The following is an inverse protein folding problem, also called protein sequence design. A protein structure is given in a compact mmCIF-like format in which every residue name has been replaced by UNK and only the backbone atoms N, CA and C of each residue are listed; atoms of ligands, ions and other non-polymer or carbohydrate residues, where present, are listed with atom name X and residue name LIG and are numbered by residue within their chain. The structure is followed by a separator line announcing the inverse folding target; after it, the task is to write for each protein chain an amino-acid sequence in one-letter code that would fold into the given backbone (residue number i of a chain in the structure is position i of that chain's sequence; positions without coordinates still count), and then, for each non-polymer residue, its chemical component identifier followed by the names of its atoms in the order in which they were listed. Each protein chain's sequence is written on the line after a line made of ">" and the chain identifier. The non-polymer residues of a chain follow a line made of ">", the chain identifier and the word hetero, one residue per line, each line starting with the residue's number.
data_IF_891830785418
#
_entry.id   IF_891830785418
#
_cell.length_a   1.000
_cell.length_b   1.000
_cell.length_c   1.000
_cell.angle_alpha   90.00
_cell.angle_beta   90.00
_cell.angle_gamma   90.00
#
_symmetry.space_group_name_H-M   'P 1'
#
loop_
_entity.id
_entity.type
_entity.pdbx_description
1 polymer ?
#
# COMPACT_ATOMS: atom_id res chain seq x y z
N UNK A 1 6.21 24.71 -8.52
CA UNK A 1 6.62 25.35 -9.60
C UNK A 1 7.63 25.55 -9.61
N UNK A 2 8.96 24.78 -10.42
CA UNK A 2 10.24 25.58 -10.46
C UNK A 2 10.12 26.23 -11.74
N UNK A 3 10.37 28.02 -10.98
CA UNK A 3 10.18 29.00 -12.08
C UNK A 3 11.71 29.18 -11.99
N UNK A 4 12.59 28.93 -12.98
CA UNK A 4 13.32 29.56 -13.52
C UNK A 4 14.69 28.41 -13.56
N UNK A 5 15.29 28.27 -14.40
CA UNK A 5 16.76 27.95 -14.97
C UNK A 5 17.42 29.17 -14.35
N UNK A 6 18.39 28.87 -13.85
CA UNK A 6 19.17 30.34 -13.39
C UNK A 6 20.08 30.29 -14.55
N UNK A 7 20.26 31.64 -15.04
CA UNK A 7 21.58 31.56 -16.56
C UNK A 7 22.32 31.79 -16.12
N UNK A 8 22.49 31.98 -14.68
CA UNK A 8 24.29 32.15 -13.83
C UNK A 8 24.85 30.76 -13.73
N UNK A 9 24.22 29.37 -13.59
CA UNK A 9 24.80 28.15 -13.30
C UNK A 9 24.37 27.64 -12.08
N UNK A 10 23.94 28.90 -11.13
CA UNK A 10 23.93 28.76 -9.73
C UNK A 10 23.10 27.83 -9.22
N UNK A 11 23.31 26.81 -8.35
CA UNK A 11 22.87 25.84 -7.50
C UNK A 11 21.91 27.10 -6.86
N UNK A 12 20.43 26.32 -6.71
CA UNK A 12 19.36 27.32 -5.11
C UNK A 12 19.49 26.16 -4.56
N UNK A 13 20.98 26.24 -3.13
CA UNK A 13 20.72 25.52 -2.04
C UNK A 13 20.14 25.77 -1.20
N UNK A 14 18.51 27.04 -0.81
CA UNK A 14 17.85 27.53 -0.09
C UNK A 14 17.50 26.42 0.75
N UNK A 15 17.47 24.91 0.15
CA UNK A 15 16.69 23.61 0.28
C UNK A 15 17.63 23.30 1.04
N UNK A 16 19.12 23.62 0.88
CA UNK A 16 20.36 22.85 2.12
C UNK A 16 20.20 21.42 1.32
N UNK A 17 19.53 21.08 0.25
CA UNK A 17 19.90 19.86 -0.24
C UNK A 17 20.68 19.44 -1.57
N UNK A 18 21.39 21.16 -1.50
CA UNK A 18 23.08 20.56 -2.40
C UNK A 18 24.39 19.56 -2.32
N UNK A 19 24.52 19.39 -1.04
CA UNK A 19 25.52 18.25 -1.04
C UNK A 19 24.67 16.96 -0.47
N UNK A 20 25.66 15.27 -0.88
CA UNK A 20 26.93 15.77 -1.15
C UNK A 20 27.10 15.86 -2.73
N UNK A 21 28.16 16.53 -3.40
CA UNK A 21 28.22 17.17 -4.58
C UNK A 21 28.19 15.97 -5.50
N UNK A 22 27.81 14.42 -5.44
CA UNK A 22 27.79 13.69 -6.33
C UNK A 22 26.73 12.61 -5.75
N UNK A 23 25.36 12.63 -6.06
CA UNK A 23 24.22 11.87 -5.67
C UNK A 23 24.09 11.45 -6.96
N UNK A 24 23.76 9.75 -6.55
CA UNK A 24 22.78 9.36 -8.48
C UNK A 24 21.39 8.71 -7.87
N UNK A 25 20.73 8.66 -6.34
CA UNK A 25 19.70 8.61 -6.04
C UNK A 25 19.75 9.02 -4.79
N UNK A 26 18.29 9.20 -3.91
CA UNK A 26 17.84 9.56 -3.02
C UNK A 26 16.92 8.68 -2.38
N UNK A 27 16.79 8.56 -1.24
CA UNK A 27 15.52 7.61 -0.63
C UNK A 27 14.52 8.64 0.21
N UNK A 28 13.41 8.95 -0.31
CA UNK A 28 12.28 9.58 0.31
C UNK A 28 11.37 8.98 1.19
N UNK A 29 11.38 9.41 2.51
CA UNK A 29 10.70 8.96 3.48
C UNK A 29 9.65 9.83 4.37
N UNK A 30 8.87 10.19 5.34
CA UNK A 30 8.31 10.40 6.75
C UNK A 30 9.31 9.72 7.49
N UNK A 31 10.69 10.10 8.32
CA UNK A 31 11.21 9.16 9.11
C UNK A 31 11.19 9.28 10.36
N UNK A 32 10.56 10.30 11.12
CA UNK A 32 9.33 10.45 12.11
C UNK A 32 8.60 10.48 12.45
N UNK A 33 7.59 10.54 11.45
CA UNK A 33 6.46 10.25 11.40
C UNK A 33 5.20 11.78 11.63
N UNK A 34 6.09 13.16 11.03
CA UNK A 34 5.40 14.10 11.08
C UNK A 34 4.73 14.94 10.26
N UNK A 35 5.03 13.73 9.18
CA UNK A 35 3.20 14.24 8.29
C UNK A 35 4.56 14.99 6.81
N UNK A 36 5.67 15.41 7.00
CA UNK A 36 6.83 15.72 5.46
C UNK A 36 7.30 14.85 5.34
N UNK A 37 7.91 14.69 3.86
CA UNK A 37 8.81 13.72 3.65
C UNK A 37 10.11 14.47 3.88
N UNK A 38 10.88 13.62 4.48
CA UNK A 38 12.46 13.50 4.42
C UNK A 38 13.06 12.99 3.92
N UNK A 39 14.49 13.67 3.60
CA UNK A 39 15.40 12.82 2.62
C UNK A 39 16.98 11.99 2.69
N UNK A 40 16.89 11.09 2.60
CA UNK A 40 18.25 10.34 3.04
C UNK A 40 19.09 10.42 1.68
N UNK A 41 20.17 11.49 1.52
CA UNK A 41 20.76 11.67 0.04
C UNK A 41 22.24 10.86 0.30
N UNK A 42 21.99 10.08 -0.42
CA UNK A 42 22.92 9.26 -0.80
C UNK A 42 24.20 9.45 -1.68
N UNK A 43 25.55 8.94 -0.64
CA UNK A 43 26.95 9.90 -1.24
C UNK A 43 27.31 8.44 -2.54
N UNK A 44 27.73 8.74 -3.53
CA UNK A 44 28.50 7.51 -4.60
C UNK A 44 30.10 7.19 -4.11
N UNK A 45 30.49 8.18 -3.55
CA UNK A 45 32.15 8.24 -2.74
C UNK A 45 32.50 8.79 -1.63
N UNK A 46 33.64 8.36 -1.29
CA UNK A 46 33.85 8.82 0.15
C UNK A 46 34.63 10.63 0.00
N UNK A 47 35.02 11.06 -1.46
CA UNK A 47 34.96 12.41 -2.04
C UNK A 47 33.72 13.18 -1.87
N UNK A 48 32.69 12.84 -2.14
CA UNK A 48 31.50 13.32 -1.90
C UNK A 48 30.90 14.23 -0.94
N UNK A 49 31.58 14.00 0.19
CA UNK A 49 31.24 15.06 1.55
C UNK A 49 30.19 14.10 2.30
N UNK A 50 30.41 12.80 1.88
CA UNK A 50 29.47 11.66 2.68
C UNK A 50 27.85 11.90 2.75
N UNK A 51 27.35 10.83 3.04
CA UNK A 51 25.85 10.32 3.17
C UNK A 51 25.17 11.86 3.89
N UNK A 52 23.79 12.16 3.31
CA UNK A 52 23.23 12.86 4.43
C UNK A 52 21.81 12.97 4.93
N UNK A 53 21.36 12.94 6.27
CA UNK A 53 20.26 12.44 6.16
C UNK A 53 19.34 14.28 6.69
N UNK A 54 18.53 14.78 6.00
CA UNK A 54 17.73 16.02 5.89
C UNK A 54 16.09 16.14 6.54
N UNK A 55 15.96 16.34 7.66
CA UNK A 55 14.88 16.64 8.07
C UNK A 55 13.91 17.66 7.23
N UNK A 56 12.65 17.60 6.44
CA UNK A 56 11.91 18.81 6.24
C UNK A 56 11.32 19.06 7.58
N UNK A 57 11.64 20.56 7.65
CA UNK A 57 11.17 21.58 8.90
C UNK A 57 9.57 22.03 8.33
N UNK A 58 8.79 21.26 7.38
CA UNK A 58 7.27 21.45 6.74
C UNK A 58 7.19 23.29 6.01
N UNK A 59 8.25 23.82 5.84
CA UNK A 59 8.00 25.15 5.25
C UNK A 59 9.30 25.39 3.85
N UNK A 60 9.81 24.45 3.51
CA UNK A 60 10.29 24.04 2.27
C UNK A 60 11.60 24.41 2.83
N UNK A 61 12.22 24.38 3.85
CA UNK A 61 14.09 24.14 4.08
C UNK A 61 14.42 22.68 4.62
N UNK A 62 15.35 22.07 4.94
CA UNK A 62 16.00 20.96 5.55
C UNK A 62 16.90 21.38 7.03
N UNK A 63 17.03 20.30 7.40
CA UNK A 63 17.52 20.18 8.63
C UNK A 63 18.41 19.12 8.49
N UNK A 64 20.03 19.35 8.25
CA UNK A 64 20.96 18.28 8.08
C UNK A 64 20.96 17.59 9.93
N UNK A 65 20.39 16.29 9.83
CA UNK A 65 20.86 15.22 11.30
C UNK A 65 22.00 14.38 10.98
N UNK A 66 22.50 14.38 10.27
CA UNK A 66 23.85 13.09 9.35
C UNK A 66 24.62 12.93 10.88
N UNK A 67 24.99 14.03 11.77
CA UNK A 67 25.75 13.83 12.70
C UNK A 67 25.30 12.71 13.84
N UNK A 68 25.67 11.80 14.11
CA UNK A 68 25.56 10.76 14.69
C UNK A 68 23.97 9.91 14.70
N UNK A 69 23.32 10.21 13.31
CA UNK A 69 22.56 9.41 13.24
C UNK A 69 22.97 7.90 12.58
N UNK A 70 23.95 7.55 12.47
CA UNK A 70 24.59 6.18 12.21
C UNK A 70 24.28 6.09 10.54
N UNK A 71 23.99 6.99 10.04
CA UNK A 71 23.70 6.89 8.71
C UNK A 71 24.96 6.89 8.17
N UNK A 72 25.81 7.64 8.51
CA UNK A 72 27.14 7.61 7.62
C UNK A 72 27.82 6.41 7.63
N UNK A 73 27.59 5.53 8.60
CA UNK A 73 28.24 4.14 8.28
C UNK A 73 28.02 3.18 7.23
N UNK A 74 26.90 3.96 6.50
CA UNK A 74 26.33 2.99 5.02
C UNK A 74 27.27 3.39 4.03
N UNK A 75 26.99 2.01 3.41
CA UNK A 75 28.29 2.11 2.26
C UNK A 75 27.70 3.19 0.79
N UNK A 76 29.21 3.29 0.57
CA UNK A 76 28.95 4.76 -0.78
C UNK A 76 28.12 3.56 -1.89
N UNK A 77 27.53 4.16 -2.67
CA UNK A 77 27.19 3.98 -4.05
C UNK A 77 26.07 4.34 -4.35
N UNK A 78 25.31 4.17 -5.75
CA UNK A 78 24.24 4.86 -6.65
C UNK A 78 22.81 4.53 -6.65
N UNK A 79 22.85 3.45 -5.61
CA UNK A 79 21.33 2.94 -5.76
C UNK A 79 20.29 2.90 -3.90
N UNK A 80 19.91 3.72 -3.85
CA UNK A 80 19.16 4.10 -2.25
C UNK A 80 17.68 4.03 -2.75
N UNK A 81 16.92 3.37 -1.75
CA UNK A 81 15.57 3.16 -1.92
C UNK A 81 14.99 2.94 -0.36
N UNK A 82 13.88 3.53 -0.03
CA UNK A 82 13.06 3.22 1.25
C UNK A 82 11.65 2.90 0.97
N UNK A 83 11.41 2.10 2.56
CA UNK A 83 10.58 0.86 2.44
C UNK A 83 10.67 0.51 4.44
N UNK A 84 9.49 0.18 5.11
CA UNK A 84 9.52 -0.14 6.35
C UNK A 84 10.09 -1.99 6.05
N UNK A 85 10.96 -2.21 6.58
CA UNK A 85 11.35 -4.08 6.49
C UNK A 85 11.39 -4.56 7.55
N UNK A 86 10.77 -4.08 8.76
CA UNK A 86 11.11 -4.77 9.98
C UNK A 86 9.22 -4.43 10.20
N UNK A 87 8.77 -3.79 9.42
CA UNK A 87 7.31 -3.43 10.29
C UNK A 87 6.71 -2.77 11.32
N UNK A 88 8.10 -2.27 11.92
CA UNK A 88 7.64 -1.63 12.94
C UNK A 88 7.10 0.07 13.00
N UNK A 89 6.69 0.79 11.79
CA UNK A 89 5.82 1.62 11.43
C UNK A 89 6.82 2.98 11.11
N UNK A 90 8.42 2.62 11.37
CA UNK A 90 9.40 3.52 11.09
C UNK A 90 9.82 3.27 9.28
N UNK A 91 10.17 4.16 8.23
CA UNK A 91 10.52 3.70 7.29
C UNK A 91 12.44 3.82 7.01
N UNK A 92 12.67 2.96 6.75
CA UNK A 92 13.88 2.56 6.73
C UNK A 92 14.58 2.62 5.44
N UNK A 93 16.01 2.58 5.62
CA UNK A 93 16.50 2.77 4.30
C UNK A 93 17.26 1.71 3.78
N UNK A 94 17.12 1.02 2.49
CA UNK A 94 18.08 0.15 1.58
C UNK A 94 19.57 1.00 0.92
N UNK A 95 20.38 1.18 1.44
CA UNK A 95 21.25 1.79 0.78
C UNK A 95 22.19 0.46 -0.09
N UNK A 96 22.86 0.80 -1.25
CA UNK A 96 23.43 -0.29 -2.14
C UNK A 96 23.32 -1.93 -1.17
N UNK A 97 22.58 -2.03 -0.51
CA UNK A 97 22.17 -3.77 -0.14
C UNK A 97 22.52 -3.50 1.22
N UNK A 98 23.00 -2.58 1.90
CA UNK A 98 22.60 -2.93 3.04
C UNK A 98 21.46 -1.80 3.15
N UNK A 99 20.86 -2.28 5.12
CA UNK A 99 19.21 -2.10 5.24
C UNK A 99 19.89 -0.80 6.39
N UNK A 100 19.75 0.33 6.62
CA UNK A 100 19.57 1.19 7.98
C UNK A 100 18.25 1.38 8.39
N UNK A 101 17.87 0.45 9.42
CA UNK A 101 17.37 -0.14 10.32
C UNK A 101 16.54 1.77 10.96
N UNK A 102 15.66 2.35 10.98
CA UNK A 102 14.96 3.48 11.95
C UNK A 102 15.01 3.27 12.72
N UNK A 103 15.51 3.79 14.17
CA UNK A 103 14.94 3.61 15.34
C UNK A 103 13.84 4.31 15.61
N UNK A 104 13.02 5.48 15.09
CA UNK A 104 11.95 6.04 15.33
C UNK A 104 12.31 7.07 15.73
N UNK A 105 13.91 7.71 15.95
CA UNK A 105 14.33 9.20 16.84
C UNK A 105 15.12 10.11 15.73
N UNK A 106 15.46 9.52 14.60
CA UNK A 106 16.48 10.02 13.31
C UNK A 106 17.62 9.40 13.60
N UNK A 107 17.88 8.19 14.27
CA UNK A 107 18.90 7.36 14.60
C UNK A 107 18.63 6.09 13.49
N UNK A 108 19.50 5.67 13.11
CA UNK A 108 19.92 4.73 12.20
C UNK A 108 20.98 3.70 12.51
N UNK A 109 20.20 2.25 12.60
CA UNK A 109 21.05 0.65 13.17
C UNK A 109 21.24 0.33 11.51
N UNK A 110 22.53 -0.15 11.00
CA UNK A 110 23.06 -0.14 10.05
C UNK A 110 22.82 -2.14 10.27
N UNK A 111 22.40 -2.60 9.67
CA UNK A 111 21.89 -4.16 9.62
C UNK A 111 23.17 -4.54 8.34
N UNK A 112 23.66 -5.35 8.21
CA UNK A 112 24.84 -6.02 7.21
C UNK A 112 24.50 -7.24 7.06
N UNK A 113 23.41 -7.75 7.65
CA UNK A 113 22.74 -9.18 7.20
C UNK A 113 22.12 -9.12 6.04
N UNK A 114 22.13 -9.47 4.59
CA UNK A 114 21.68 -10.57 4.16
C UNK A 114 20.98 -9.44 2.52
N UNK A 115 21.25 -8.86 2.39
CA UNK A 115 20.79 -8.19 0.65
C UNK A 115 22.47 -7.81 0.21
N UNK A 116 22.78 -8.79 -0.40
CA UNK A 116 24.58 -8.71 -1.97
C UNK A 116 23.67 -7.17 -2.60
N UNK A 117 23.54 -6.60 -2.16
CA UNK A 117 23.53 -5.27 -3.30
C UNK A 117 22.08 -4.64 -3.49
N UNK A 118 21.48 -3.69 -4.13
CA UNK A 118 20.06 -2.97 -4.57
C UNK A 118 19.26 -3.86 -4.61
N UNK A 119 18.14 -3.58 -4.85
CA UNK A 119 17.25 -4.09 -5.61
C UNK A 119 15.81 -3.14 -5.43
N UNK A 120 15.20 -3.92 -6.23
CA UNK A 120 13.41 -3.34 -6.64
C UNK A 120 12.72 -4.08 -4.91
N UNK A 121 12.00 -3.03 -4.46
CA UNK A 121 11.62 -3.24 -3.34
C UNK A 121 10.13 -4.06 -3.35
N UNK A 122 9.45 -5.06 -2.91
CA UNK A 122 8.04 -5.09 -2.85
C UNK A 122 7.82 -6.08 -2.09
N UNK A 123 6.62 -7.09 -1.65
CA UNK A 123 6.05 -7.89 -1.42
C UNK A 123 5.73 -9.09 -2.16
N UNK A 124 6.99 -9.81 -2.98
CA UNK A 124 6.60 -10.91 -4.12
C UNK A 124 5.88 -12.38 -3.12
N UNK A 125 6.16 -12.12 -2.12
CA UNK A 125 5.18 -13.50 -1.76
C UNK A 125 3.78 -13.43 -0.84
N UNK A 126 3.54 -12.48 -0.91
CA UNK A 126 2.19 -11.70 0.16
C UNK A 126 1.95 -12.29 1.39
N UNK A 127 3.40 -12.00 2.29
CA UNK A 127 3.43 -12.31 3.39
C UNK A 127 3.19 -10.27 4.21
N UNK A 128 3.25 -9.74 3.38
CA UNK A 128 3.09 -8.19 4.01
C UNK A 128 4.88 -7.47 4.39
N UNK A 129 5.70 -8.35 4.30
CA UNK A 129 7.11 -7.79 4.56
C UNK A 129 7.52 -7.61 3.48
N UNK A 130 8.79 -6.64 3.43
CA UNK A 130 9.35 -6.10 2.08
C UNK A 130 9.90 -6.50 1.49
N UNK A 131 10.23 -7.54 0.29
CA UNK A 131 11.85 -8.14 -0.14
C UNK A 131 12.58 -7.28 -1.08
N UNK A 132 13.23 -8.10 -1.29
CA UNK A 132 14.56 -7.39 -2.01
C UNK A 132 14.78 -8.09 -3.33
N UNK A 133 14.50 -7.88 -4.71
CA UNK A 133 15.08 -8.22 -6.15
C UNK A 133 15.67 -7.61 -6.72
N UNK A 134 16.72 -8.53 -7.11
CA UNK A 134 18.22 -7.90 -7.44
C UNK A 134 18.92 -8.83 -8.93
N UNK A 135 18.54 -8.26 -9.74
CA UNK A 135 18.67 -8.77 -10.93
C UNK A 135 18.20 -10.42 -11.22
N UNK A 136 18.85 -11.83 -10.69
CA UNK A 136 18.32 -12.81 -10.69
C UNK A 136 17.86 -13.21 -9.58
N UNK A 137 17.86 -12.67 -8.39
CA UNK A 137 17.53 -13.25 -7.18
C UNK A 137 16.47 -12.51 -6.74
N UNK A 138 15.83 -13.08 -5.87
CA UNK A 138 14.96 -12.71 -5.13
C UNK A 138 15.33 -12.98 -3.45
N UNK A 139 15.73 -11.94 -2.48
CA UNK A 139 15.62 -12.04 -1.03
C UNK A 139 14.53 -11.62 -0.47
N UNK A 140 13.70 -12.60 0.43
CA UNK A 140 12.57 -12.84 0.79
C UNK A 140 13.31 -12.44 2.51
N UNK A 141 12.40 -12.01 2.60
CA UNK A 141 12.47 -11.40 4.21
C UNK A 141 11.87 -12.31 5.22
N UNK A 142 11.97 -11.98 6.65
CA UNK A 142 11.26 -12.98 7.40
C UNK A 142 10.60 -12.06 8.40
N UNK A 143 9.69 -12.70 8.14
CA UNK A 143 8.47 -12.10 9.03
C UNK A 143 8.84 -12.21 10.93
N UNK A 144 8.81 -10.87 11.59
CA UNK A 144 8.95 -11.03 12.70
C UNK A 144 7.93 -11.07 14.22
N UNK A 145 6.98 -10.60 13.33
CA UNK A 145 5.35 -11.58 13.97
C UNK A 145 4.78 -9.74 13.95
N UNK A 146 5.04 -8.61 13.73
CA UNK A 146 4.77 -7.44 13.37
C UNK A 146 3.57 -7.24 12.28
N UNK A 147 2.66 -6.94 12.91
CA UNK A 147 1.33 -6.41 11.84
C UNK A 147 1.63 -4.98 10.58
N UNK A 148 1.06 -5.21 9.65
CA UNK A 148 0.99 -5.15 9.14
C UNK A 148 -0.17 -4.37 7.81
N UNK A 149 -0.24 -3.27 7.09
CA UNK A 149 -1.34 -3.48 5.93
C UNK A 149 -0.40 -2.91 4.32
N UNK A 150 -1.06 -3.71 3.65
CA UNK A 150 -0.54 -3.09 2.08
C UNK A 150 -1.50 -2.52 1.39
N UNK A 151 -1.85 -1.20 1.20
CA UNK A 151 -2.65 -0.30 0.09
C UNK A 151 -2.17 -1.06 -1.28
N UNK A 152 -3.08 -1.32 -2.18
CA UNK A 152 -3.65 -1.35 -3.53
C UNK A 152 -4.44 -0.57 -4.02
N UNK A 153 -4.07 0.80 -4.99
CA UNK A 153 -4.85 2.09 -5.06
C UNK A 153 -5.04 1.88 -6.68
N UNK A 154 -6.52 1.96 -6.68
CA UNK A 154 -7.50 1.58 -8.26
C UNK A 154 -7.62 3.35 -8.78
N UNK A 155 -7.20 3.99 -9.49
CA UNK A 155 -7.90 5.40 -10.29
C UNK A 155 -9.24 5.11 -11.19
N UNK A 156 -10.53 6.03 -10.79
CA UNK A 156 -11.12 5.89 -11.76
C UNK A 156 -11.08 7.39 -12.62
N UNK A 157 -11.02 8.51 -11.85
CA UNK A 157 -10.42 10.05 -11.89
C UNK A 157 -9.68 10.10 -12.35
N UNK A 158 -8.50 9.48 -11.32
CA UNK A 158 -6.63 9.70 -11.20
C UNK A 158 -6.16 8.67 -12.60
N UNK A 159 -5.10 8.68 -12.67
CA UNK A 159 -4.68 7.19 -13.43
C UNK A 159 -4.69 6.01 -12.69
N UNK A 160 -4.93 4.93 -13.97
CA UNK A 160 -5.29 3.45 -12.84
C UNK A 160 -4.73 3.03 -11.55
N UNK A 161 -3.53 3.68 -11.55
CA UNK A 161 -2.66 2.71 -10.58
C UNK A 161 -2.60 3.78 -9.57
N UNK A 162 -3.20 4.57 -9.33
CA UNK A 162 -3.23 6.06 -8.35
C UNK A 162 -2.29 6.71 -8.38
N UNK A 163 -0.63 6.52 -9.12
CA UNK A 163 0.38 7.53 -9.06
C UNK A 163 0.46 8.48 -8.72
N UNK A 164 0.78 9.41 -7.72
CA UNK A 164 0.21 10.65 -7.16
C UNK A 164 -0.30 10.66 -5.97
N UNK A 165 -1.20 9.18 -5.39
CA UNK A 165 -1.97 9.44 -4.21
C UNK A 165 -1.23 9.43 -3.27
N UNK A 166 -1.58 9.87 -2.35
CA UNK A 166 -1.05 9.76 -0.83
C UNK A 166 -1.81 8.82 0.60
N UNK A 167 -1.28 8.12 0.78
CA UNK A 167 -2.04 7.40 1.28
C UNK A 167 -1.32 7.74 3.10
N UNK A 168 -2.41 8.07 3.71
CA UNK A 168 -2.23 8.09 5.05
C UNK A 168 -3.17 6.91 5.90
N UNK A 169 -2.43 6.40 7.10
CA UNK A 169 -3.18 5.61 7.85
C UNK A 169 -3.22 6.43 9.41
N UNK A 170 -3.41 6.23 10.45
CA UNK A 170 -3.39 6.89 11.83
C UNK A 170 -3.81 5.19 12.69
N UNK A 171 -2.71 5.13 13.81
CA UNK A 171 -2.89 3.98 14.48
C UNK A 171 -2.11 4.52 16.13
N UNK A 172 -1.93 3.27 16.72
CA UNK A 172 -1.18 3.91 18.07
C UNK A 172 0.21 3.98 17.73
N UNK A 173 0.96 4.63 17.12
CA UNK A 173 1.49 4.75 16.51
C UNK A 173 2.03 6.13 16.19
N UNK A 174 0.49 6.49 15.90
CA UNK A 174 0.61 8.02 15.15
C UNK A 174 0.08 7.79 13.82
N UNK A 175 0.35 8.95 12.63
CA UNK A 175 0.23 8.29 11.42
C UNK A 175 1.12 8.69 11.10
N UNK A 176 0.86 7.90 9.76
CA UNK A 176 2.03 7.44 9.00
C UNK A 176 1.70 7.75 7.64
N UNK A 177 2.32 8.27 6.54
CA UNK A 177 2.63 8.55 5.11
C UNK A 177 3.16 8.25 4.71
N UNK A 178 2.21 7.49 2.71
CA UNK A 178 2.99 7.13 2.30
C UNK A 178 2.60 7.52 0.72
N UNK A 179 3.37 7.94 -0.50
CA UNK A 179 3.08 8.49 -1.71
C UNK A 179 3.37 7.16 -2.78
N UNK A 180 2.26 7.33 -3.29
CA UNK A 180 1.93 6.01 -4.81
C UNK A 180 3.27 6.23 -5.69
N UNK A 181 4.46 6.11 -5.60
CA UNK A 181 4.96 6.63 -6.84
C UNK A 181 5.94 5.74 -7.94
N UNK A 182 5.97 6.38 -9.22
CA UNK A 182 6.19 5.24 -9.92
C UNK A 182 7.67 4.96 -10.48
N UNK A 183 8.70 5.27 -8.98
CA UNK A 183 9.84 5.16 -9.16
C UNK A 183 10.41 6.02 -8.50
N UNK A 184 11.49 5.04 -7.66
CA UNK A 184 12.30 5.13 -6.56
C UNK A 184 13.81 4.99 -6.85
N UNK A 185 14.59 4.98 -6.28
CA UNK A 185 16.21 4.90 -6.52
C UNK A 185 16.55 5.48 -8.00
N UNK A 186 18.03 5.00 -8.43
CA UNK A 186 18.64 5.23 -9.37
C UNK A 186 18.10 4.20 -10.82
N UNK A 187 18.35 2.78 -10.60
CA UNK A 187 18.22 1.49 -11.27
C UNK A 187 16.98 0.40 -11.40
N UNK A 188 16.35 0.76 -9.92
CA UNK A 188 15.12 -0.05 -10.05
C UNK A 188 14.10 0.47 -9.90
N UNK A 189 12.92 -0.02 -9.58
CA UNK A 189 11.35 0.16 -9.38
C UNK A 189 10.86 -0.09 -8.53
N UNK A 190 10.16 -0.11 -7.03
CA UNK A 190 10.00 -0.83 -6.63
C UNK A 190 8.07 -0.86 -6.95
N UNK A 191 7.52 -1.62 -5.72
CA UNK A 191 5.74 -1.96 -6.07
C UNK A 191 5.29 -0.45 -5.99
N UNK A 192 4.33 -0.42 -6.76
CA UNK A 192 3.90 1.06 -6.55
C UNK A 192 2.65 0.73 -5.61
N UNK A 193 2.48 -0.45 -4.66
CA UNK A 193 1.57 -0.13 -3.82
C UNK A 193 2.47 -0.01 -2.55
N UNK A 194 1.58 0.80 -1.51
CA UNK A 194 2.14 1.36 0.00
C UNK A 194 2.35 0.31 0.95
N UNK A 195 3.00 0.45 1.75
CA UNK A 195 3.33 -0.82 3.10
C UNK A 195 2.76 0.16 4.33
N UNK A 196 2.67 -0.40 4.90
CA UNK A 196 2.73 0.41 5.93
C UNK A 196 3.15 -1.17 7.38
N UNK A 197 3.95 -0.72 8.02
CA UNK A 197 4.54 -1.66 9.41
C UNK A 197 3.66 -0.86 10.68
N UNK A 198 3.12 -2.02 11.50
CA UNK A 198 1.74 -1.50 12.39
C UNK A 198 2.96 -1.63 13.67
N UNK A 199 4.15 -2.44 14.12
CA UNK A 199 4.13 -3.24 15.31
C UNK A 199 3.42 -4.14 15.66
N UNK A 200 3.18 -3.97 17.26
CA UNK A 200 2.13 -4.75 17.78
C UNK A 200 0.40 -4.16 17.57
N UNK A 201 0.48 -3.36 16.86
CA UNK A 201 -0.73 -2.50 16.92
C UNK A 201 -1.48 -3.20 15.89
N UNK A 202 -3.06 -3.41 16.67
CA UNK A 202 -3.53 -4.61 16.01
C UNK A 202 -5.31 -3.69 15.09
N UNK A 203 -4.79 -2.43 15.40
CA UNK A 203 -6.06 -1.76 15.21
C UNK A 203 -5.52 -0.34 14.29
N UNK A 204 -5.88 0.18 13.20
CA UNK A 204 -5.62 1.37 12.59
C UNK A 204 -6.84 2.27 11.93
N UNK A 205 -7.34 3.21 13.22
CA UNK A 205 -8.29 4.00 13.22
C UNK A 205 -8.59 5.00 12.19
N UNK A 206 -8.08 5.24 11.31
CA UNK A 206 -8.23 6.25 9.57
C UNK A 206 -7.60 5.53 9.21
N UNK A 207 -7.99 5.43 7.89
CA UNK A 207 -7.10 5.59 6.15
C UNK A 207 -7.65 6.43 5.43
N UNK A 208 -6.72 7.61 4.91
CA UNK A 208 -7.28 7.98 4.30
C UNK A 208 -6.30 8.35 2.49
N UNK A 209 -6.93 8.37 2.02
CA UNK A 209 -6.24 8.57 0.27
C UNK A 209 -6.69 10.03 -0.17
N UNK A 210 -5.78 11.05 -0.25
CA UNK A 210 -5.79 11.73 -1.23
C UNK A 210 -5.44 11.60 -2.62
N UNK A 211 -5.94 11.85 -3.53
CA UNK A 211 -5.86 11.04 -5.08
C UNK A 211 -5.84 12.50 -6.07
N UNK A 212 -4.93 12.10 -6.58
CA UNK A 212 -4.26 13.31 -7.66
C UNK A 212 -5.57 14.28 -8.40
N UNK A 213 -6.65 13.42 -8.36
CA UNK A 213 -7.88 14.17 -9.34
C UNK A 213 -8.31 15.36 -7.91
N UNK A 214 -8.12 15.38 -6.66
CA UNK A 214 -8.39 15.84 -5.72
C UNK A 214 -9.56 15.15 -4.89
N UNK A 215 -10.02 13.92 -5.23
CA UNK A 215 -10.91 13.07 -4.84
C UNK A 215 -10.24 12.73 -3.11
N UNK A 216 -11.14 12.58 -2.01
CA UNK A 216 -10.74 12.25 -0.75
C UNK A 216 -11.52 10.64 -0.64
N UNK A 217 -11.01 9.81 -0.36
CA UNK A 217 -11.37 8.32 0.14
C UNK A 217 -10.97 8.56 1.84
N UNK A 218 -11.51 8.29 2.61
CA UNK A 218 -11.68 7.89 4.05
C UNK A 218 -12.30 6.60 4.59
N UNK A 219 -11.09 5.61 5.30
CA UNK A 219 -11.94 4.25 5.84
C UNK A 219 -11.55 4.30 7.47
N UNK A 220 -12.47 4.14 7.67
CA UNK A 220 -12.34 3.72 9.56
C UNK A 220 -12.34 2.64 10.06
N UNK A 221 -11.53 2.13 10.94
CA UNK A 221 -11.42 0.98 11.71
C UNK A 221 -11.15 -0.56 10.86
N UNK A 222 -10.04 -0.10 9.92
CA UNK A 222 -9.26 -0.62 9.26
C UNK A 222 -8.22 -2.08 9.83
N UNK A 223 -8.91 -3.00 9.31
CA UNK A 223 -8.25 -4.41 9.86
C UNK A 223 -6.35 -4.45 9.38
N UNK A 224 -5.83 -4.79 10.43
CA UNK A 224 -4.55 -5.35 9.72
C UNK A 224 -4.22 -6.80 9.13
N UNK A 225 -2.72 -7.02 8.77
CA UNK A 225 -2.49 -8.33 8.03
C UNK A 225 -3.38 -8.25 7.03
N UNK A 226 -3.28 -7.67 5.90
CA UNK A 226 -4.19 -7.79 4.71
C UNK A 226 -3.19 -6.80 3.20
N UNK A 227 -3.76 -7.24 2.15
CA UNK A 227 -3.71 -6.71 0.92
C UNK A 227 -5.16 -5.76 0.89
N UNK A 228 -5.32 -4.44 0.90
CA UNK A 228 -6.58 -3.71 0.90
C UNK A 228 -6.58 -3.04 -0.34
N UNK A 229 -7.49 -3.33 -1.43
CA UNK A 229 -7.86 -2.91 -2.67
C UNK A 229 -8.75 -1.37 -2.46
N UNK A 230 -8.05 -0.18 -2.77
CA UNK A 230 -8.68 0.75 -2.83
C UNK A 230 -9.66 1.45 -4.16
N UNK A 231 -10.60 1.37 -4.43
CA UNK A 231 -10.63 2.43 -5.98
C UNK A 231 -10.90 3.78 -5.37
N UNK A 232 -10.67 4.65 -5.97
CA UNK A 232 -11.45 6.01 -6.32
C UNK A 232 -12.59 6.28 -6.22
N UNK A 233 -13.35 7.07 -5.07
CA UNK A 233 -15.00 7.17 -5.25
C UNK A 233 -15.50 6.72 -4.98
N UNK A 234 -15.40 5.05 -4.39
CA UNK A 234 -15.74 4.01 -3.92
C UNK A 234 -16.18 3.89 -2.45
N UNK A 235 -15.16 4.45 -1.61
CA UNK A 235 -15.33 4.63 -0.10
C UNK A 235 -16.16 5.45 0.50
N UNK A 236 -17.21 6.15 -0.33
CA UNK A 236 -17.93 6.92 -0.54
C UNK A 236 -18.82 6.42 1.03
N UNK A 237 -19.52 6.52 1.95
CA UNK A 237 -19.77 6.90 3.15
C UNK A 237 -19.61 5.37 4.59
N UNK A 238 -19.66 6.19 5.39
CA UNK A 238 -19.78 5.64 6.93
C UNK A 238 -20.99 4.84 6.69
N UNK A 239 -20.86 3.50 6.61
CA UNK A 239 -22.04 2.80 7.23
C UNK A 239 -20.75 0.84 7.86
N UNK A 240 -20.27 1.07 8.70
CA UNK A 240 -20.23 -0.37 8.84
C UNK A 240 -21.17 -1.20 7.95
N UNK A 241 -20.56 -1.56 7.00
CA UNK A 241 -20.78 -2.92 5.83
C UNK A 241 -19.90 -3.83 7.07
N UNK A 242 -20.53 -4.29 8.29
CA UNK A 242 -20.16 -5.68 8.38
C UNK A 242 -20.19 -6.75 6.57
N UNK A 243 -18.86 -7.09 6.61
CA UNK A 243 -19.15 -8.05 5.61
C UNK A 243 -19.68 -8.87 6.00
N UNK A 244 -21.55 -8.79 4.90
CA UNK A 244 -22.36 -9.63 5.50
C UNK A 244 -21.89 -11.32 4.77
N UNK A 245 -21.72 -11.76 5.73
CA UNK A 245 -21.41 -13.11 5.99
C UNK A 245 -22.38 -13.66 4.60
N UNK A 246 -21.91 -14.15 3.41
CA UNK A 246 -22.25 -15.43 3.24
C UNK A 246 -21.60 -16.35 3.17
N UNK A 247 -22.33 -17.18 3.69
CA UNK A 247 -21.88 -18.54 3.72
C UNK A 247 -22.86 -19.63 2.84
N UNK A 248 -21.92 -20.19 2.60
CA UNK A 248 -22.54 -21.67 1.50
C UNK A 248 -21.77 -23.11 1.84
N UNK A 249 -23.23 -23.73 2.47
CA UNK A 249 -22.53 -25.07 2.95
C UNK A 249 -23.57 -26.24 2.49
N UNK A 250 -22.95 -27.60 2.29
CA UNK A 250 -22.04 -27.98 2.54
C UNK A 250 -21.10 -27.54 1.33
N UNK A 251 -19.62 -26.75 1.78
CA UNK A 251 -18.55 -26.82 0.59
C UNK A 251 -17.37 -27.52 1.07
N UNK A 252 -16.93 -28.88 0.51
CA UNK A 252 -17.61 -29.54 -0.80
C UNK A 252 -19.29 -30.14 -0.58
N UNK A 253 -19.57 -29.81 -1.64
CA UNK A 253 -21.08 -30.06 -1.77
C UNK A 253 -21.19 -31.32 -2.85
N UNK A 254 -22.52 -32.25 -2.19
CA UNK A 254 -22.45 -33.32 -3.25
C UNK A 254 -24.08 -33.27 -4.04
N UNK A 255 -24.78 -32.93 -3.68
CA UNK A 255 -26.08 -32.56 -4.45
C UNK A 255 -26.75 -31.19 -4.42
N UNK A 256 -26.57 -30.88 -2.74
CA UNK A 256 -27.11 -29.52 -3.06
C UNK A 256 -26.09 -28.46 -2.24
N UNK A 257 -26.29 -27.12 -2.13
CA UNK A 257 -25.83 -26.15 -1.37
C UNK A 257 -26.69 -25.20 -0.70
N UNK A 258 -27.06 -24.67 0.68
CA UNK A 258 -27.95 -23.59 1.32
C UNK A 258 -26.75 -22.29 1.42
N UNK A 259 -27.06 -21.39 1.22
CA UNK A 259 -27.12 -20.07 0.69
C UNK A 259 -27.47 -19.32 2.08
N UNK A 260 -26.59 -19.03 3.04
CA UNK A 260 -26.85 -17.93 4.12
C UNK A 260 -26.40 -16.80 4.09
N UNK A 261 -27.03 -15.72 4.16
CA UNK A 261 -27.14 -14.19 4.15
C UNK A 261 -27.78 -13.80 5.26
N UNK A 262 -27.17 -12.30 5.74
CA UNK A 262 -28.06 -11.71 6.79
C UNK A 262 -28.67 -10.52 6.33
N UNK A 263 -29.23 -10.71 4.97
CA UNK A 263 -29.84 -10.10 3.70
C UNK A 263 -30.57 -11.28 3.26
N UNK A 264 -32.00 -10.57 3.02
CA UNK A 264 -32.74 -11.66 2.38
C UNK A 264 -32.80 -11.56 0.55
N UNK A 265 -32.40 -13.12 0.43
CA UNK A 265 -32.47 -13.44 -0.73
C UNK A 265 -32.92 -13.54 -1.36
N UNK A 266 -34.69 -13.24 -0.93
CA UNK A 266 -35.86 -13.17 -1.61
C UNK A 266 -35.81 -12.94 -3.51
N UNK A 267 -36.18 -13.10 -4.24
CA UNK A 267 -36.27 -12.69 -5.40
C UNK A 267 -34.72 -12.77 -5.97
N UNK A 268 -34.03 -13.07 -4.81
CA UNK A 268 -32.43 -13.03 -5.98
C UNK A 268 -32.34 -13.91 -6.76
N UNK A 269 -31.34 -13.64 -7.89
CA UNK A 269 -30.83 -14.31 -9.18
C UNK A 269 -29.54 -15.07 -8.66
N UNK A 270 -29.48 -16.39 -8.54
CA UNK A 270 -28.41 -17.31 -8.16
C UNK A 270 -27.46 -18.19 -9.37
N UNK A 271 -27.00 -17.74 -9.84
CA UNK A 271 -26.52 -17.79 -11.18
C UNK A 271 -24.39 -18.87 -10.68
N UNK A 272 -24.93 -20.18 -11.54
CA UNK A 272 -23.51 -20.62 -11.48
C UNK A 272 -23.03 -21.12 -12.58
N UNK A 273 -20.88 -20.85 -12.51
CA UNK A 273 -20.46 -21.03 -13.83
C UNK A 273 -19.56 -22.14 -13.60
N UNK A 274 -18.96 -22.30 -14.50
CA UNK A 274 -17.58 -23.47 -14.81
C UNK A 274 -16.76 -22.43 -14.62
N UNK A 275 -15.40 -22.88 -14.23
CA UNK A 275 -14.10 -22.35 -15.07
C UNK A 275 -13.85 -21.56 -15.73
N UNK A 276 -14.63 -22.23 -17.26
CA UNK A 276 -14.18 -20.91 -18.10
C UNK A 276 -15.54 -19.70 -18.64
N UNK A 277 -15.96 -19.21 -17.27
CA UNK A 277 -17.16 -18.37 -16.98
C UNK A 277 -18.23 -18.83 -17.79
N UNK A 278 -18.64 -20.52 -18.33
CA UNK A 278 -20.14 -20.74 -18.73
C UNK A 278 -21.37 -20.66 -17.93
N UNK A 279 -22.26 -20.23 -17.43
CA UNK A 279 -23.09 -20.45 -16.64
C UNK A 279 -23.88 -22.23 -17.39
N UNK A 280 -23.70 -22.25 -16.05
CA UNK A 280 -24.13 -23.69 -16.05
C UNK A 280 -25.90 -24.19 -15.07
N UNK A 281 -26.26 -23.26 -14.52
CA UNK A 281 -27.24 -23.07 -13.65
C UNK A 281 -27.82 -21.71 -13.53
N UNK A 282 -29.05 -21.47 -13.89
CA UNK A 282 -29.52 -20.21 -13.17
C UNK A 282 -31.10 -20.27 -12.37
N UNK A 283 -30.83 -20.05 -10.86
CA UNK A 283 -31.78 -20.17 -10.07
C UNK A 283 -32.68 -18.63 -9.80
N UNK A 284 -33.67 -18.65 -9.46
CA UNK A 284 -34.15 -17.05 -8.98
C UNK A 284 -35.00 -18.12 -7.75
N UNK A 285 -34.64 -17.46 -6.83
CA UNK A 285 -34.99 -17.90 -5.04
C UNK A 285 -36.68 -16.82 -5.35
N UNK A 286 -37.55 -17.89 -4.71
CA UNK A 286 -38.59 -18.00 -4.32
C UNK A 286 -39.13 -17.84 -3.43
N UNK A 287 -38.37 -17.86 -2.34
CA UNK A 287 -38.79 -17.82 -0.93
C UNK A 287 -37.34 -17.78 0.30
N UNK A 288 -37.88 -17.89 1.76
CA UNK A 288 -36.95 -17.08 2.58
C UNK A 288 -35.95 -18.40 2.85
N UNK A 289 -35.71 -19.69 2.03
CA UNK A 289 -34.56 -20.81 1.78
C UNK A 289 -33.68 -20.62 0.45
N UNK A 290 -32.33 -20.30 0.81
CA UNK A 290 -31.44 -20.65 -0.46
C UNK A 290 -30.81 -21.50 -0.55
N UNK A 291 -31.65 -22.82 -0.95
CA UNK A 291 -31.03 -23.53 -1.18
C UNK A 291 -30.88 -23.72 -3.04
N UNK A 292 -30.14 -24.41 -3.07
CA UNK A 292 -29.45 -24.58 -4.74
C UNK A 292 -29.32 -26.31 -5.44
N UNK A 293 -30.11 -26.80 -6.07
CA UNK A 293 -29.61 -28.32 -6.51
C UNK A 293 -28.73 -28.31 -7.24
N UNK A 294 -27.70 -28.71 -6.88
CA UNK A 294 -26.26 -28.99 -7.83
C UNK A 294 -26.59 -30.62 -8.49
N UNK A 295 -27.25 -31.35 -8.26
CA UNK A 295 -27.21 -32.84 -8.28
C UNK A 295 -27.28 -33.06 -10.16
N UNK A 296 -27.65 -31.94 -10.95
CA UNK A 296 -26.97 -32.13 -12.27
C UNK A 296 -25.93 -31.83 -12.82
N UNK A 297 -24.95 -31.12 -11.64
CA UNK A 297 -23.50 -30.90 -12.38
C UNK A 297 -22.57 -31.62 -11.78
N UNK A 298 -21.64 -31.93 -13.05
CA UNK A 298 -20.38 -32.57 -12.99
C UNK A 298 -19.27 -32.29 -11.81
N UNK A 299 -18.78 -33.57 -11.16
CA UNK A 299 -18.01 -33.72 -10.24
C UNK A 299 -17.15 -32.20 -10.68
N UNK A 300 -16.98 -30.78 -9.64
CA UNK A 300 -15.99 -30.15 -10.41
C UNK A 300 -15.92 -28.88 -9.44
N UNK A 301 -15.22 -27.87 -9.92
CA UNK A 301 -15.32 -26.09 -9.01
C UNK A 301 -16.16 -25.53 -10.12
N UNK A 302 -16.88 -24.97 -9.18
CA UNK A 302 -17.85 -23.61 -9.57
C UNK A 302 -17.70 -22.20 -8.55
N UNK A 303 -18.09 -21.42 -9.47
CA UNK A 303 -17.92 -20.10 -9.40
C UNK A 303 -19.50 -20.03 -9.29
N UNK A 304 -20.14 -19.23 -7.80
CA UNK A 304 -21.64 -19.06 -7.66
C UNK A 304 -21.47 -17.85 -7.69
N UNK A 305 -22.41 -16.98 -7.70
CA UNK A 305 -22.90 -15.72 -8.09
C UNK A 305 -24.80 -14.92 -7.42
N UNK A 306 -24.96 -14.48 -6.29
CA UNK A 306 -26.02 -14.20 -5.86
C UNK A 306 -26.11 -12.56 -6.36
N UNK A 307 -27.59 -12.34 -6.45
CA UNK A 307 -27.67 -11.23 -7.11
C UNK A 307 -29.14 -10.54 -6.63
N UNK A 308 -29.28 -9.95 -6.03
CA UNK A 308 -30.61 -9.61 -4.94
C UNK A 308 -30.50 -8.24 -5.98
N UNK A 309 -31.98 -7.52 -6.66
CA UNK A 309 -32.50 -6.51 -6.89
C UNK A 309 -33.27 -5.54 -5.71
N UNK A 310 -32.53 -4.57 -5.08
CA UNK A 310 -33.75 -3.77 -4.63
C UNK A 310 -33.78 -2.42 -5.25
N UNK A 311 -35.45 -2.56 -5.54
CA UNK A 311 -36.12 -1.84 -6.39
C UNK A 311 -35.91 -0.24 -5.90
N UNK A 312 -35.11 0.78 -6.52
CA UNK A 312 -35.01 2.11 -5.99
C UNK A 312 -36.36 2.69 -6.75
N UNK A 313 -37.05 2.49 -6.05
CA UNK A 313 -38.37 3.58 -7.15
C UNK A 313 -38.42 4.85 -6.76
N UNK A 314 -37.68 5.50 -7.48
CA UNK A 314 -37.43 7.36 -7.71
C UNK A 314 -38.65 7.57 -7.77
N UNK A 315 -39.01 8.70 -6.90
CA UNK A 315 -40.28 9.45 -7.16
C UNK A 315 -40.62 10.14 -7.94
N UNK A 316 -41.50 9.79 -9.13
CA UNK A 316 -42.13 10.27 -10.08
C UNK A 316 -42.79 11.61 -9.69
N UNK A 317 -42.59 12.91 -9.73
CA UNK A 317 -42.97 14.09 -9.54
C UNK A 317 -43.82 14.36 -10.76
N UNK A 318 -45.33 14.38 -10.68
CA UNK A 318 -46.01 14.79 -11.75
C UNK A 318 -46.18 16.15 -11.66
N UNK A 319 -45.92 17.03 -12.21
CA UNK A 319 -46.20 18.58 -12.36
C UNK A 319 -48.15 18.63 -12.97
N UNK A 320 -48.23 18.61 -12.24
CA UNK A 320 -49.71 19.20 -12.11
C UNK A 320 -49.98 20.93 -12.90
#
# INVERSE_FOLDING_TARGET
>A
YYSGFYPDGGHDNSSNLGDPVQTWSSAWGDFDNDGYMDVYVGASATGDGGHKLMQNNGDGTFTDRTSGSGVENAPYGIENDSGDFNNDGYIDVLSNGSILLNNGDFTFTLYEGGVPGPGAIGDANNDGFLDVFNGNNLYQNNPNGNNWLKVVTIGTTSNINGIGARVEITSALGTQIRDVQSGTGFRYMGSLNTYFGLGENTNISTLTIYWPSGTVDIMNNVSVNQSLVVTEGQTLSTETSSMNQISVFPNPAIDSIEIKSDYSLENAIISVFDLNGRRVLNYKNVGGSSYVDLSSLSVGEYILRAVSYTHLTLPTSTHG
#
